data_IF_547604320940
#
_entry.id   IF_547604320940
#
_cell.length_a   1.000
_cell.length_b   1.000
_cell.length_c   1.000
_cell.angle_alpha   90.00
_cell.angle_beta   90.00
_cell.angle_gamma   90.00
#
_symmetry.space_group_name_H-M   'P 1'
#
loop_
_entity.id
_entity.type
_entity.pdbx_description
1 polymer ?
#
# COMPACT_ATOMS: atom_id res chain seq x y z
N UNK A 1 24.30 15.04 -9.16
CA UNK A 1 23.86 13.46 -8.58
C UNK A 1 25.03 12.78 -9.38
N UNK A 2 25.57 11.81 -8.63
CA UNK A 2 26.32 10.52 -8.81
C UNK A 2 25.75 9.80 -10.35
N UNK A 3 27.19 9.50 -11.21
CA UNK A 3 26.35 8.60 -12.55
C UNK A 3 25.58 7.33 -11.76
N UNK A 4 25.83 6.54 -10.54
CA UNK A 4 25.56 6.08 -10.71
C UNK A 4 24.20 5.59 -9.70
N UNK A 5 23.86 6.64 -9.33
CA UNK A 5 21.98 7.37 -9.17
C UNK A 5 21.45 7.68 -10.13
N UNK A 6 21.60 8.22 -11.34
CA UNK A 6 21.28 7.96 -12.62
C UNK A 6 21.16 6.57 -13.36
N UNK A 7 21.92 5.64 -13.26
CA UNK A 7 21.70 4.84 -13.86
C UNK A 7 21.19 3.58 -12.94
N UNK A 8 20.95 3.44 -11.69
CA UNK A 8 19.92 2.78 -11.05
C UNK A 8 18.23 3.24 -11.27
N UNK A 9 18.45 4.50 -11.31
CA UNK A 9 16.97 4.79 -12.23
C UNK A 9 16.25 4.47 -13.60
N UNK A 10 17.28 4.27 -14.49
CA UNK A 10 16.98 3.69 -15.51
C UNK A 10 16.77 2.46 -15.58
N UNK A 11 17.08 1.97 -14.72
CA UNK A 11 16.41 0.31 -14.56
C UNK A 11 15.33 0.05 -14.39
N UNK A 12 14.62 1.46 -13.65
CA UNK A 12 13.36 1.13 -13.24
C UNK A 12 12.00 1.55 -14.20
N UNK A 13 11.57 0.13 -14.31
CA UNK A 13 10.53 0.15 -15.36
C UNK A 13 9.58 -0.96 -15.05
N UNK A 14 8.74 -0.82 -13.33
CA UNK A 14 7.44 -1.65 -12.89
C UNK A 14 7.30 -0.91 -11.74
N UNK A 15 6.03 -1.25 -11.63
CA UNK A 15 4.92 -0.17 -10.48
C UNK A 15 3.88 -1.38 -10.71
N UNK A 16 3.89 -1.51 -9.10
CA UNK A 16 2.39 -1.86 -8.31
C UNK A 16 1.90 -0.76 -8.01
N UNK A 17 0.80 0.30 -8.27
CA UNK A 17 0.50 1.30 -7.93
C UNK A 17 -0.72 0.97 -7.37
N UNK A 18 -1.09 0.20 -7.01
CA UNK A 18 -2.49 0.53 -6.24
C UNK A 18 -3.40 -0.81 -6.50
N UNK A 19 -4.90 -1.44 -5.74
CA UNK A 19 -5.21 -0.19 -4.91
C UNK A 19 -4.84 -0.56 -3.15
N UNK A 20 -5.28 0.44 -2.60
CA UNK A 20 -4.88 -0.04 -0.99
C UNK A 20 -5.72 -1.27 -0.53
N UNK A 21 -5.42 -2.30 0.34
CA UNK A 21 -6.07 -3.18 0.90
C UNK A 21 -6.58 -4.07 -0.39
N UNK A 22 -6.30 -4.29 -1.49
CA UNK A 22 -6.33 -5.30 -2.87
C UNK A 22 -5.17 -6.36 -3.18
N UNK A 23 -4.58 -6.54 -2.05
CA UNK A 23 -3.18 -7.81 -2.03
C UNK A 23 -2.17 -7.69 -2.98
N UNK A 24 -1.82 -6.05 -2.21
CA UNK A 24 -0.51 -5.67 -3.56
C UNK A 24 0.52 -6.15 -2.38
N UNK A 25 0.30 -6.58 -1.09
CA UNK A 25 1.35 -7.15 -0.66
C UNK A 25 1.59 -8.26 -0.95
N UNK A 26 0.98 -9.42 -0.83
CA UNK A 26 0.76 -10.77 -2.15
C UNK A 26 1.96 -10.08 -3.54
N UNK A 27 1.18 -9.51 -3.82
CA UNK A 27 1.95 -9.10 -5.40
C UNK A 27 3.34 -8.92 -4.88
N UNK A 28 3.69 -7.99 -4.34
CA UNK A 28 5.21 -7.80 -3.94
C UNK A 28 5.89 -8.86 -3.60
N UNK A 29 5.01 -9.83 -1.89
CA UNK A 29 6.31 -10.64 -1.92
C UNK A 29 6.24 -11.58 -2.85
N UNK A 30 5.45 -12.06 -3.36
CA UNK A 30 5.71 -13.43 -4.57
C UNK A 30 6.56 -12.64 -5.86
N UNK A 31 6.50 -11.52 -6.26
CA UNK A 31 7.48 -11.07 -7.22
C UNK A 31 8.77 -11.02 -6.78
N UNK A 32 9.01 -10.27 -5.75
CA UNK A 32 10.22 -10.39 -4.97
C UNK A 32 11.06 -11.55 -4.63
N UNK A 33 10.44 -12.70 -4.80
CA UNK A 33 10.65 -13.89 -4.77
C UNK A 33 11.33 -14.68 -6.28
N UNK A 34 10.72 -13.65 -7.48
CA UNK A 34 11.64 -13.92 -8.62
C UNK A 34 13.01 -13.32 -8.92
N UNK A 35 13.80 -14.81 -9.22
CA UNK A 35 15.09 -14.09 -9.54
C UNK A 35 15.37 -13.02 -10.67
N UNK A 36 14.47 -12.84 -11.45
CA UNK A 36 14.77 -12.05 -12.58
C UNK A 36 14.10 -10.63 -11.95
N UNK A 37 13.41 -10.31 -11.43
CA UNK A 37 12.41 -8.92 -10.28
C UNK A 37 13.58 -8.65 -8.86
N UNK A 38 13.83 -7.37 -9.18
CA UNK A 38 14.44 -7.11 -8.03
C UNK A 38 12.80 -5.73 -7.53
N UNK A 39 12.25 -5.62 -6.47
CA UNK A 39 11.63 -5.03 -5.75
C UNK A 39 12.29 -3.89 -4.98
N UNK A 40 11.98 -2.65 -4.68
CA UNK A 40 12.56 -1.51 -3.62
C UNK A 40 12.69 -2.42 -2.56
N UNK A 41 13.45 -2.39 -1.71
CA UNK A 41 13.33 -3.16 -0.25
C UNK A 41 12.66 -1.72 0.85
N UNK A 42 11.94 -0.98 0.22
CA UNK A 42 11.29 -0.25 0.68
C UNK A 42 10.02 -0.29 0.20
N UNK A 43 8.73 -1.14 0.81
CA UNK A 43 7.76 -1.31 0.11
C UNK A 43 7.12 0.05 0.23
N UNK A 44 6.06 0.90 -0.63
CA UNK A 44 5.49 1.85 -0.49
C UNK A 44 6.59 2.98 -0.31
N UNK A 45 7.56 3.58 -1.24
CA UNK A 45 8.34 5.02 -0.74
C UNK A 45 7.11 5.90 -0.98
N UNK A 46 6.51 6.19 -1.88
CA UNK A 46 5.49 6.76 -2.13
C UNK A 46 5.78 8.22 -2.88
N UNK A 47 6.93 8.01 -3.86
CA UNK A 47 8.28 9.40 -4.41
C UNK A 47 7.66 10.16 -5.05
N UNK A 48 6.31 9.07 -6.70
CA UNK A 48 6.24 9.87 -7.59
C UNK A 48 4.74 10.38 -7.20
N UNK A 49 3.57 10.18 -5.99
CA UNK A 49 2.73 10.77 -5.50
C UNK A 49 3.31 11.83 -4.16
N UNK A 50 4.74 12.54 -4.09
CA UNK A 50 5.12 13.15 -3.39
C UNK A 50 4.79 14.77 -3.27
N UNK A 51 3.87 14.88 -4.74
CA UNK A 51 3.38 16.67 -4.82
C UNK A 51 2.28 16.52 -4.15
N UNK A 52 1.16 15.07 -4.23
CA UNK A 52 -0.24 15.22 -3.64
C UNK A 52 -0.20 14.59 -1.88
N UNK A 53 1.17 14.21 -1.44
CA UNK A 53 1.58 14.16 -0.13
C UNK A 53 2.39 14.91 0.65
N UNK A 54 1.59 15.69 1.54
CA UNK A 54 2.55 16.37 2.75
C UNK A 54 2.47 15.87 3.82
N UNK A 55 3.66 15.37 4.67
CA UNK A 55 3.59 14.41 5.39
C UNK A 55 3.61 15.58 6.75
N UNK A 56 4.11 17.02 6.89
CA UNK A 56 3.76 18.21 7.94
C UNK A 56 2.26 18.08 7.79
N UNK A 57 1.40 17.80 6.89
CA UNK A 57 -0.29 17.97 7.28
C UNK A 57 -0.57 16.13 7.97
N UNK A 58 0.13 15.59 7.87
CA UNK A 58 -0.43 14.25 8.53
C UNK A 58 -0.86 13.93 9.90
N UNK A 59 -1.77 13.63 10.04
CA UNK A 59 -2.55 13.62 11.82
C UNK A 59 -1.59 13.00 12.63
N UNK A 60 -1.73 13.50 14.19
CA UNK A 60 -0.60 12.66 15.07
C UNK A 60 -0.64 11.67 15.25
N UNK A 61 -1.71 11.04 15.14
CA UNK A 61 -1.87 9.32 14.49
C UNK A 61 -1.15 8.78 13.46
N UNK A 62 -1.46 8.99 12.43
CA UNK A 62 -0.84 8.91 11.22
C UNK A 62 1.23 8.99 12.01
N UNK A 63 1.43 9.81 12.05
CA UNK A 63 2.46 10.20 12.34
C UNK A 63 3.41 9.23 13.33
N UNK A 64 2.45 9.35 13.84
CA UNK A 64 3.19 8.37 15.59
C UNK A 64 3.54 7.06 14.83
N UNK A 65 2.47 6.43 14.09
CA UNK A 65 2.48 4.73 13.26
C UNK A 65 3.17 4.81 11.95
N UNK A 66 3.61 5.85 11.86
CA UNK A 66 4.54 5.95 10.06
C UNK A 66 6.44 6.45 10.73
N UNK A 67 7.14 5.80 9.90
CA UNK A 67 8.38 6.26 10.16
C UNK A 67 8.89 7.25 8.89
N UNK A 68 8.52 8.86 9.09
CA UNK A 68 8.82 9.72 8.27
C UNK A 68 10.09 10.37 8.05
N UNK A 69 11.08 9.88 9.29
CA UNK A 69 12.46 10.13 8.90
C UNK A 69 13.21 9.09 8.30
N UNK A 70 13.84 8.99 7.43
CA UNK A 70 14.49 7.93 6.72
C UNK A 70 16.21 7.57 6.28
N UNK A 71 16.27 8.64 7.48
CA UNK A 71 17.90 8.83 7.40
C UNK A 71 18.52 7.70 7.64
N UNK A 72 18.68 7.25 8.76
CA UNK A 72 19.36 5.81 9.31
C UNK A 72 18.96 4.49 8.19
N UNK A 73 17.68 4.51 7.56
CA UNK A 73 17.16 3.65 7.04
C UNK A 73 18.18 3.77 5.50
N UNK A 74 17.97 4.85 5.33
CA UNK A 74 18.94 5.10 3.85
C UNK A 74 20.30 5.13 3.82
N UNK A 75 21.31 5.35 5.23
CA UNK A 75 22.78 4.95 5.80
C UNK A 75 22.80 3.90 5.69
N UNK A 76 21.93 2.78 5.85
CA UNK A 76 22.08 1.57 6.19
C UNK A 76 22.63 0.28 4.87
N UNK A 77 23.92 -0.35 5.51
CA UNK A 77 24.40 -1.26 4.30
C UNK A 77 24.04 -1.94 3.70
N UNK A 78 24.32 -2.45 2.54
CA UNK A 78 23.69 -3.02 1.26
C UNK A 78 23.90 -4.54 1.49
N UNK A 79 22.46 -5.26 2.00
CA UNK A 79 21.26 -4.99 1.09
C UNK A 79 20.36 -3.99 2.04
N UNK A 80 19.64 -2.97 1.56
CA UNK A 80 18.35 -2.49 2.60
C UNK A 80 18.13 -3.23 3.30
N UNK A 81 17.19 -3.28 4.44
CA UNK A 81 16.62 -3.84 5.33
C UNK A 81 14.85 -3.99 4.79
N UNK A 82 14.09 -4.77 4.65
CA UNK A 82 12.83 -4.57 4.26
C UNK A 82 12.20 -3.64 5.34
N UNK A 83 11.22 -2.79 4.73
CA UNK A 83 10.77 -1.66 5.57
C UNK A 83 9.57 -1.48 4.61
N UNK A 84 7.99 -1.60 5.63
CA UNK A 84 6.84 -0.67 5.14
C UNK A 84 6.85 0.53 5.17
N UNK A 85 6.29 1.03 4.12
CA UNK A 85 6.11 2.36 4.02
C UNK A 85 6.50 3.22 4.65
N UNK A 86 7.24 4.55 3.36
CA UNK A 86 7.88 5.21 3.72
C UNK A 86 7.38 6.64 2.94
N UNK A 87 7.78 7.92 3.14
CA UNK A 87 7.97 8.86 2.34
C UNK A 87 9.09 9.82 1.88
N UNK A 88 9.75 9.18 0.84
CA UNK A 88 11.03 9.64 -0.28
C UNK A 88 10.71 10.75 -1.12
N UNK A 89 11.15 12.11 -0.37
CA UNK A 89 11.16 13.32 -1.07
C UNK A 89 12.51 13.36 -2.44
N UNK A 90 13.13 13.09 -1.73
CA UNK A 90 14.67 13.17 -2.71
C UNK A 90 14.79 12.11 -3.80
N UNK A 91 15.46 12.64 -5.10
CA UNK A 91 15.66 11.61 -6.29
C UNK A 91 16.48 10.88 -5.79
N UNK A 92 17.91 11.05 -5.01
CA UNK A 92 19.16 10.79 -4.40
C UNK A 92 18.86 9.58 -3.47
N UNK A 93 17.46 9.95 -2.76
CA UNK A 93 16.95 8.51 -1.63
C UNK A 93 16.26 7.66 -2.38
N UNK A 94 15.34 7.98 -3.79
CA UNK A 94 14.82 7.47 -4.56
C UNK A 94 15.65 6.16 -5.09
N UNK A 95 16.87 6.84 -5.54
CA UNK A 95 17.71 5.82 -6.38
C UNK A 95 18.41 4.71 -5.66
N UNK A 96 18.31 5.44 -4.19
CA UNK A 96 19.23 4.54 -3.42
C UNK A 96 18.30 3.08 -3.17
N UNK A 97 17.40 3.09 -3.60
CA UNK A 97 15.94 2.00 -3.24
C UNK A 97 16.62 0.94 -4.56
N UNK A 98 17.38 1.41 -4.94
CA UNK A 98 17.45 -0.09 -6.47
C UNK A 98 19.23 -0.06 -6.78
N UNK A 99 19.60 0.47 -5.77
CA UNK A 99 21.21 0.57 -5.86
C UNK A 99 21.94 -1.11 -5.47
N UNK A 100 20.59 -2.37 -5.02
CA UNK A 100 21.10 -3.26 -5.48
C UNK A 100 20.79 -4.22 -6.61
N UNK A 101 19.76 -3.46 -7.49
CA UNK A 101 19.68 -4.36 -8.87
C UNK A 101 20.97 -4.27 -9.88
N UNK A 102 21.18 -5.54 -9.93
CA UNK A 102 21.50 -5.94 -11.30
C UNK A 102 21.42 -6.57 -12.74
N UNK A 103 22.16 -6.69 -13.67
CA UNK A 103 22.34 -7.00 -15.09
C UNK A 103 21.36 -8.49 -14.93
N UNK A 104 21.14 -8.94 -14.14
CA UNK A 104 20.04 -10.33 -14.06
C UNK A 104 18.73 -9.93 -13.69
N UNK A 105 18.49 -8.91 -13.23
CA UNK A 105 17.15 -8.29 -13.12
C UNK A 105 16.59 -7.83 -14.28
N UNK A 106 15.34 -8.51 -14.91
CA UNK A 106 14.67 -7.85 -15.88
C UNK A 106 13.93 -6.84 -16.09
N UNK A 107 13.23 -6.86 -14.78
CA UNK A 107 12.21 -6.36 -13.63
C UNK A 107 12.88 -5.64 -12.30
N UNK A 108 12.81 -4.63 -12.52
CA UNK A 108 13.42 -3.78 -11.51
C UNK A 108 12.03 -2.42 -10.74
N UNK A 109 11.88 -2.63 -9.63
CA UNK A 109 10.28 -1.68 -9.16
C UNK A 109 9.94 -1.59 -8.34
N UNK A 110 8.52 -0.71 -7.98
CA UNK A 110 8.36 -1.01 -6.59
C UNK A 110 6.57 -1.19 -6.26
N UNK A 111 6.35 -1.12 -4.87
CA UNK A 111 4.42 -1.18 -4.61
C UNK A 111 4.69 0.56 -3.91
N UNK A 112 3.77 0.97 -4.61
CA UNK A 112 2.89 2.43 -3.71
C UNK A 112 1.75 2.25 -4.42
N UNK A 113 0.62 2.10 -3.13
CA UNK A 113 -0.88 2.31 -3.35
C UNK A 113 -1.43 3.42 -3.82
N UNK A 114 -0.21 4.54 -2.79
CA UNK A 114 -0.91 6.19 -3.11
C UNK A 114 -1.15 6.52 -4.36
N UNK A 115 0.05 5.79 -5.56
CA UNK A 115 -0.40 6.22 -7.13
C UNK A 115 -1.86 6.10 -7.55
N UNK A 116 -2.40 5.34 -7.22
CA UNK A 116 -3.83 5.25 -7.74
C UNK A 116 -4.50 6.71 -7.64
N UNK A 117 -4.73 6.70 -6.27
CA UNK A 117 -4.76 7.87 -5.91
C UNK A 117 -4.73 9.35 -6.27
N UNK A 118 -3.18 9.10 -6.42
CA UNK A 118 -2.54 10.32 -6.19
C UNK A 118 -2.96 11.05 -8.12
N UNK A 119 -3.45 12.60 -8.21
CA UNK A 119 -3.88 12.70 -9.82
C UNK A 119 -2.52 13.14 -10.34
N UNK A 120 -1.60 13.68 -9.57
CA UNK A 120 -0.51 13.74 -10.11
C UNK A 120 0.82 12.72 -10.43
N UNK A 121 0.52 11.58 -9.91
CA UNK A 121 0.97 10.43 -9.74
C UNK A 121 1.43 9.50 -11.09
N UNK A 122 0.32 9.79 -12.50
CA UNK A 122 0.58 9.08 -13.82
C UNK A 122 1.47 10.18 -14.47
N UNK A 123 0.95 11.51 -14.67
CA UNK A 123 2.51 12.46 -15.29
C UNK A 123 4.07 12.16 -15.16
N UNK A 124 4.33 12.38 -13.57
CA UNK A 124 5.53 12.24 -13.33
C UNK A 124 5.85 11.07 -13.34
N UNK A 125 5.07 10.21 -13.23
CA UNK A 125 5.86 8.90 -13.52
C UNK A 125 6.26 8.33 -15.26
N UNK A 126 5.08 9.07 -15.86
CA UNK A 126 4.79 9.10 -17.25
C UNK A 126 6.53 9.68 -17.84
N UNK A 127 6.84 10.68 -17.35
CA UNK A 127 7.75 11.71 -17.48
C UNK A 127 8.93 11.00 -17.13
N UNK A 128 9.06 10.19 -15.93
CA UNK A 128 10.28 9.69 -15.28
C UNK A 128 10.87 8.48 -16.46
N UNK A 129 9.58 7.27 -16.29
CA UNK A 129 9.58 6.05 -16.66
C UNK A 129 8.73 5.63 -18.02
N UNK A 130 9.11 6.33 -18.85
CA UNK A 130 7.82 6.17 -20.42
C UNK A 130 7.49 4.40 -20.94
N UNK A 131 8.61 3.96 -20.87
CA UNK A 131 7.68 2.51 -21.16
C UNK A 131 7.72 1.71 -19.98
N UNK A 132 7.89 2.20 -18.46
CA UNK A 132 6.99 0.72 -17.44
C UNK A 132 5.72 0.34 -17.95
N UNK A 133 5.80 -0.37 -17.07
CA UNK A 133 5.34 -1.52 -16.82
C UNK A 133 4.07 -1.30 -15.62
N UNK A 134 3.07 -1.44 -15.66
CA UNK A 134 1.99 -0.79 -14.46
C UNK A 134 1.14 -2.06 -14.24
N UNK A 135 1.06 -2.09 -12.71
CA UNK A 135 -0.10 -3.18 -12.43
C UNK A 135 -0.86 -2.27 -11.30
N UNK A 136 -2.52 -2.55 -10.95
CA UNK A 136 -3.12 -2.49 -10.24
C UNK A 136 -3.91 -3.55 -10.18
N UNK A 137 -3.85 -4.03 -9.02
CA UNK A 137 -4.80 -5.12 -8.21
C UNK A 137 -6.06 -4.53 -7.62
N UNK A 138 -7.32 -5.05 -7.91
CA UNK A 138 -8.47 -4.50 -7.21
C UNK A 138 -9.42 -5.82 -6.90
N UNK A 139 -9.84 -5.31 -5.44
CA UNK A 139 -10.72 -6.10 -4.61
C UNK A 139 -12.32 -5.43 -4.93
N UNK A 140 -13.18 -6.32 -4.15
CA UNK A 140 -14.84 -5.23 -4.30
C UNK A 140 -14.80 -4.19 -3.59
N UNK A 141 -15.40 -3.48 -4.08
CA UNK A 141 -14.91 -2.15 -3.17
C UNK A 141 -15.72 -1.92 -1.94
N UNK A 142 -16.59 -2.78 -1.15
CA UNK A 142 -16.99 -2.52 -0.10
C UNK A 142 -16.30 -3.71 0.73
N UNK A 143 -16.01 -4.74 0.20
CA UNK A 143 -14.74 -5.69 1.02
C UNK A 143 -13.36 -4.62 0.91
N UNK A 144 -13.11 -3.79 -0.10
CA UNK A 144 -12.01 -2.84 -0.09
C UNK A 144 -11.96 -2.31 1.31
N UNK A 145 -13.18 -1.88 1.50
CA UNK A 145 -13.73 -0.15 2.44
C UNK A 145 -13.81 -1.10 4.30
N UNK A 146 -14.27 -2.42 3.93
CA UNK A 146 -14.40 -3.10 4.92
C UNK A 146 -12.85 -2.94 5.49
N UNK A 147 -11.82 -4.14 5.15
CA UNK A 147 -10.26 -4.53 4.78
C UNK A 147 -10.03 -2.91 5.79
N UNK A 148 -10.09 -1.91 4.75
CA UNK A 148 -9.53 -1.14 5.06
C UNK A 148 -9.73 -0.54 6.50
N UNK A 149 -11.27 -0.41 6.89
CA UNK A 149 -11.65 -0.27 8.19
C UNK A 149 -10.97 -1.18 9.62
N UNK A 150 -10.60 -2.45 9.43
CA UNK A 150 -10.35 -3.19 10.27
C UNK A 150 -8.98 -2.72 9.97
N UNK A 151 -8.27 -2.39 9.34
CA UNK A 151 -7.00 -2.00 9.61
C UNK A 151 -6.77 -0.71 10.18
N UNK A 152 -7.70 0.34 9.96
CA UNK A 152 -7.85 1.71 10.95
C UNK A 152 -7.90 1.53 12.31
N UNK A 153 -9.03 0.41 12.52
CA UNK A 153 -9.13 -0.42 13.82
C UNK A 153 -8.26 -0.40 14.42
N UNK A 154 -7.45 -1.46 13.88
CA UNK A 154 -6.01 -2.16 14.35
C UNK A 154 -5.17 -0.92 14.86
N UNK A 155 -4.98 -0.09 14.05
CA UNK A 155 -3.86 1.18 14.57
C UNK A 155 -5.11 1.84 15.16
N UNK A 156 -6.29 2.14 15.64
CA UNK A 156 -6.56 2.86 16.62
C UNK A 156 -7.21 4.06 15.66
N UNK A 157 -7.03 4.57 14.50
CA UNK A 157 -7.56 5.53 14.01
C UNK A 157 -8.87 5.91 13.89
N UNK A 158 -9.61 5.23 13.69
CA UNK A 158 -10.95 4.64 13.66
C UNK A 158 -11.94 4.18 14.71
N UNK A 159 -13.54 4.64 15.49
CA UNK A 159 -14.07 3.79 16.36
C UNK A 159 -15.66 3.86 15.48
N UNK A 160 -16.36 3.20 16.33
CA UNK A 160 -17.70 2.65 15.52
C UNK A 160 -17.25 1.54 14.87
N UNK A 161 -18.85 1.47 14.97
CA UNK A 161 -19.15 0.51 13.49
C UNK A 161 -18.56 1.36 11.98
N UNK A 162 -18.45 -0.15 11.11
CA UNK A 162 -17.94 0.66 9.54
C UNK A 162 -18.77 1.72 9.12
N UNK A 163 -19.96 1.64 9.30
CA UNK A 163 -20.72 2.94 8.76
C UNK A 163 -20.69 4.19 9.51
N UNK A 164 -20.40 3.94 10.33
CA UNK A 164 -19.83 5.03 11.47
C UNK A 164 -18.39 5.66 11.09
N UNK A 165 -17.51 4.77 10.93
CA UNK A 165 -16.12 5.47 10.14
C UNK A 165 -16.42 6.14 9.32
N UNK A 166 -16.83 5.51 7.92
CA UNK A 166 -16.94 5.84 6.62
C UNK A 166 -18.22 7.51 6.74
N UNK A 167 -18.76 7.53 7.09
CA UNK A 167 -19.78 8.59 7.44
C UNK A 167 -18.43 9.74 8.10
N UNK A 168 -17.98 9.58 9.14
CA UNK A 168 -17.18 10.52 10.24
C UNK A 168 -15.67 10.31 8.91
N UNK A 169 -15.44 9.88 7.95
CA UNK A 169 -14.42 10.26 7.32
C UNK A 169 -15.17 11.09 6.04
N UNK A 170 -16.16 10.87 5.54
CA UNK A 170 -16.92 11.45 4.50
C UNK A 170 -17.01 13.20 5.13
N UNK A 171 -17.12 13.09 6.58
CA UNK A 171 -17.42 13.99 7.30
C UNK A 171 -15.96 15.46 7.21
N UNK A 172 -14.93 14.86 7.17
CA UNK A 172 -13.53 14.89 7.89
C UNK A 172 -13.79 16.96 6.32
N UNK A 173 -13.44 17.58 7.48
CA UNK A 173 -13.32 18.75 7.00
C UNK A 173 -12.00 19.14 5.70
N UNK A 174 -10.88 18.76 5.67
CA UNK A 174 -10.14 18.67 5.16
C UNK A 174 -9.37 17.18 4.28
N UNK A 175 -10.29 16.24 3.61
CA UNK A 175 -9.98 15.04 3.40
C UNK A 175 -8.56 14.61 2.27
N UNK A 176 -7.71 13.89 2.97
CA UNK A 176 -6.11 14.02 2.53
C UNK A 176 -5.70 12.83 3.23
N UNK A 177 -4.71 12.44 2.50
CA UNK A 177 -3.65 10.83 2.42
C UNK A 177 -3.25 11.35 3.97
N UNK A 178 -3.23 10.45 4.91
CA UNK A 178 -2.73 10.67 6.28
C UNK A 178 -3.25 11.14 7.08
N UNK A 179 -3.91 12.03 6.70
CA UNK A 179 -5.64 12.98 7.54
C UNK A 179 -6.56 12.18 7.74
N UNK A 180 -7.24 11.73 6.92
CA UNK A 180 -8.67 11.11 6.79
C UNK A 180 -8.18 9.63 6.38
N UNK A 181 -9.15 8.70 6.55
CA UNK A 181 -8.81 7.29 5.64
C UNK A 181 -9.33 7.10 4.53
N UNK A 182 -9.85 7.84 3.91
CA UNK A 182 -10.35 8.36 2.22
C UNK A 182 -10.76 6.87 2.18
N UNK A 183 -11.89 6.01 2.68
CA UNK A 183 -12.22 4.62 2.77
C UNK A 183 -13.11 4.46 1.25
N UNK A 184 -13.76 5.87 1.03
CA UNK A 184 -14.87 5.72 -0.24
C UNK A 184 -13.74 6.04 -1.00
N UNK A 185 -12.96 7.23 -1.52
CA UNK A 185 -12.18 7.61 -2.15
C UNK A 185 -11.37 6.72 -2.95
N UNK A 186 -10.81 5.70 -1.83
CA UNK A 186 -9.64 4.87 -2.40
C UNK A 186 -10.69 3.67 -2.96
N UNK A 187 -11.94 3.46 -3.24
CA UNK A 187 -12.84 2.76 -4.19
C UNK A 187 -13.34 3.36 -5.33
N UNK A 188 -13.24 4.12 -5.53
CA UNK A 188 -13.42 4.78 -6.44
C UNK A 188 -12.55 4.96 -7.80
N UNK A 189 -12.40 3.31 -8.46
CA UNK A 189 -11.51 2.72 -9.23
C UNK A 189 -11.42 3.42 -10.56
N UNK A 190 -13.22 3.48 -10.85
CA UNK A 190 -13.06 3.63 -12.82
C UNK A 190 -12.47 5.29 -13.24
N UNK A 191 -12.38 5.98 -12.20
CA UNK A 191 -12.00 7.40 -12.54
C UNK A 191 -10.48 7.87 -12.26
N UNK A 192 -9.82 6.67 -11.39
CA UNK A 192 -8.68 6.63 -11.10
C UNK A 192 -7.82 5.74 -11.68
N UNK A 193 -8.37 5.00 -12.33
CA UNK A 193 -7.91 3.61 -13.74
C UNK A 193 -7.76 4.82 -15.19
N UNK A 194 -9.60 5.29 -15.73
CA UNK A 194 -9.14 6.42 -16.25
C UNK A 194 -8.17 7.53 -16.80
N UNK A 195 -7.74 8.29 -15.52
CA UNK A 195 -6.51 9.17 -15.18
C UNK A 195 -5.33 8.20 -15.63
N UNK A 196 -5.02 6.66 -14.99
CA UNK A 196 -3.44 5.90 -15.49
C UNK A 196 -3.58 5.76 -17.02
N UNK A 197 -5.11 5.10 -17.72
CA UNK A 197 -4.81 5.40 -19.30
C UNK A 197 -4.79 6.65 -19.82
N UNK A 198 -5.33 7.38 -19.44
CA UNK A 198 -4.82 8.73 -20.14
C UNK A 198 -3.04 8.91 -20.42
N UNK A 199 -2.40 8.65 -19.60
CA UNK A 199 -0.95 8.50 -19.71
C UNK A 199 -0.34 7.08 -20.07
N UNK A 200 -0.90 5.73 -19.82
CA UNK A 200 -0.40 4.60 -20.07
C UNK A 200 -1.17 3.69 -20.80
N UNK A 201 -0.59 3.49 -22.35
CA UNK A 201 -1.66 2.30 -22.89
C UNK A 201 -1.92 1.19 -22.21
N UNK A 202 -2.93 0.25 -23.08
CA UNK A 202 -3.33 -0.80 -22.23
C UNK A 202 -2.23 -2.08 -22.18
N UNK A 203 -1.40 -1.56 -23.29
CA UNK A 203 -0.08 -2.83 -23.07
C UNK A 203 1.08 -2.46 -22.10
N UNK A 204 0.91 -1.40 -21.41
CA UNK A 204 1.67 -0.88 -20.15
C UNK A 204 1.02 -0.92 -18.64
N UNK A 205 -0.35 -0.98 -19.11
CA UNK A 205 -1.16 -1.25 -17.88
C UNK A 205 -1.94 -2.21 -17.43
N UNK A 206 -1.90 -3.07 -16.98
CA UNK A 206 -2.30 -4.59 -16.67
C UNK A 206 -3.51 -4.15 -15.11
N UNK A 207 -4.78 -4.15 -15.41
CA UNK A 207 -5.73 -4.08 -14.46
C UNK A 207 -6.02 -5.62 -13.92
N UNK A 208 -5.45 -5.72 -12.81
CA UNK A 208 -6.38 -7.44 -12.35
C UNK A 208 -7.49 -7.20 -11.36
N UNK A 209 -8.55 -8.04 -12.08
CA UNK A 209 -9.97 -8.21 -10.94
C UNK A 209 -9.94 -8.32 -10.04
N UNK A 210 -11.36 -7.95 -8.96
CA UNK A 210 -11.33 -8.77 -7.88
C UNK A 210 -10.69 -10.35 -7.82
N UNK A 211 -10.16 -10.74 -6.76
CA UNK A 211 -10.37 -12.19 -7.06
C UNK A 211 -9.04 -12.83 -7.45
N UNK A 212 -8.86 -11.99 -8.76
CA UNK A 212 -7.24 -12.07 -9.81
C UNK A 212 -6.37 -13.01 -9.23
N UNK A 213 -5.61 -12.48 -8.05
CA UNK A 213 -4.37 -13.26 -7.46
C UNK A 213 -4.90 -14.59 -6.69
N UNK A 214 -6.17 -14.85 -6.69
CA UNK A 214 -6.77 -16.29 -6.12
C UNK A 214 -6.39 -17.59 -7.07
N UNK A 215 -6.51 -17.28 -8.14
CA UNK A 215 -6.31 -17.95 -9.11
C UNK A 215 -4.08 -18.25 -9.80
N UNK A 216 -4.03 -19.01 -10.19
CA UNK A 216 -2.52 -19.65 -10.33
C UNK A 216 -2.63 -19.35 -11.75
N UNK A 217 -3.40 -19.33 -12.73
CA UNK A 217 -3.35 -18.67 -14.30
C UNK A 217 -2.55 -17.27 -14.06
N UNK A 218 -3.02 -16.46 -13.30
CA UNK A 218 -2.58 -15.08 -13.25
C UNK A 218 -1.49 -14.96 -12.82
N UNK A 219 -0.86 -15.25 -11.79
CA UNK A 219 0.49 -15.89 -11.92
C UNK A 219 1.01 -15.96 -13.25
N UNK A 220 0.71 -17.15 -13.59
CA UNK A 220 1.46 -17.23 -15.30
C UNK A 220 1.63 -16.11 -16.03
N UNK A 221 0.63 -15.69 -16.14
CA UNK A 221 -0.12 -14.59 -16.98
C UNK A 221 0.84 -13.10 -16.65
N UNK A 222 0.61 -12.94 -15.69
CA UNK A 222 1.48 -11.95 -15.19
C UNK A 222 2.65 -12.10 -15.28
N UNK A 223 3.71 -12.80 -14.96
CA UNK A 223 4.90 -13.10 -15.53
C UNK A 223 5.28 -13.48 -16.88
N UNK A 224 3.84 -13.51 -17.75
CA UNK A 224 4.76 -13.48 -19.04
C UNK A 224 4.43 -12.26 -19.63
N UNK A 225 3.17 -11.69 -19.33
CA UNK A 225 2.98 -10.14 -19.59
C UNK A 225 4.74 -9.69 -19.11
N UNK A 226 5.30 -9.90 -17.93
CA UNK A 226 6.34 -9.18 -17.48
C UNK A 226 7.54 -8.99 -18.70
N UNK A 227 7.67 -10.38 -19.35
CA UNK A 227 8.29 -10.71 -19.88
C UNK A 227 9.31 -12.01 -18.87
N UNK A 228 8.92 -12.27 -18.09
CA UNK A 228 9.72 -12.99 -16.90
C UNK A 228 9.13 -14.21 -17.82
N UNK A 229 10.55 -15.66 -17.35
CA UNK A 229 10.71 -16.82 -17.24
C UNK A 229 9.46 -17.45 -16.01
N UNK A 230 8.33 -17.99 -16.56
CA UNK A 230 7.03 -18.14 -15.54
C UNK A 230 7.68 -19.21 -14.95
N UNK A 231 7.59 -19.10 -13.53
CA UNK A 231 7.76 -19.83 -11.88
C UNK A 231 6.84 -20.47 -11.23
N UNK A 232 6.90 -21.34 -10.39
CA UNK A 232 5.71 -21.35 -9.40
C UNK A 232 6.36 -20.10 -8.08
N UNK A 233 5.10 -19.38 -7.97
CA UNK A 233 5.81 -18.45 -7.28
C UNK A 233 5.04 -18.76 -5.65
N UNK A 234 4.23 -19.59 -5.12
CA UNK A 234 3.71 -20.28 -4.23
C UNK A 234 4.35 -20.41 -2.92
N UNK A 235 5.28 -20.70 -2.91
CA UNK A 235 6.54 -20.76 -2.15
C UNK A 235 7.44 -19.48 -1.54
N UNK A 236 7.26 -18.86 -1.97
CA UNK A 236 8.42 -17.45 -2.48
C UNK A 236 7.35 -16.22 -1.26
N UNK A 237 6.88 -16.84 0.09
CA UNK A 237 6.32 -15.68 1.19
C UNK A 237 5.54 -15.38 1.39
N UNK A 238 4.49 -15.07 -0.02
CA UNK A 238 3.38 -14.59 0.09
C UNK A 238 2.13 -15.74 0.53
N UNK A 239 2.34 -15.98 1.60
CA UNK A 239 1.62 -17.34 2.43
C UNK A 239 0.07 -16.29 2.92
N UNK A 240 -1.26 -16.32 2.67
CA UNK A 240 -2.11 -15.46 1.84
C UNK A 240 -2.71 -14.91 3.33
N UNK A 241 -1.98 -15.15 4.48
CA UNK A 241 -2.54 -14.81 5.89
C UNK A 241 -1.59 -13.70 6.38
N UNK A 242 -0.42 -12.99 5.34
CA UNK A 242 0.43 -11.80 5.94
C UNK A 242 -0.31 -10.25 6.63
N UNK A 243 -1.34 -10.49 6.49
CA UNK A 243 -2.31 -9.47 7.16
C UNK A 243 -4.02 -10.02 7.27
N UNK A 244 -3.60 -10.81 8.35
CA UNK A 244 -4.87 -11.40 9.14
C UNK A 244 -5.28 -10.35 10.11
N UNK A 245 -6.74 -9.78 9.51
CA UNK A 245 -6.80 -8.47 10.76
C UNK A 245 -7.22 -8.96 12.02
N UNK A 246 -6.20 -8.61 13.04
CA UNK A 246 -6.30 -8.90 13.85
C UNK A 246 -7.09 -7.42 14.93
N UNK A 247 -7.95 -7.51 15.53
CA UNK A 247 -8.21 -6.75 16.63
C UNK A 247 -7.79 -6.35 17.92
N UNK A 248 -7.61 -5.34 18.48
CA UNK A 248 -6.70 -5.25 19.57
C UNK A 248 -7.67 -5.61 20.91
N UNK A 249 -7.44 -5.90 21.75
CA UNK A 249 -8.60 -6.91 22.83
C UNK A 249 -8.83 -5.25 23.52
N UNK A 250 -8.09 -4.35 23.82
CA UNK A 250 -8.13 -3.05 24.30
C UNK A 250 -8.50 -2.03 23.51
N UNK A 251 -9.46 -1.52 23.20
CA UNK A 251 -9.43 -0.43 22.21
C UNK A 251 -9.05 1.13 22.31
N UNK A 252 -9.73 1.17 23.56
CA UNK A 252 -9.45 2.37 24.43
C UNK A 252 -8.20 2.28 24.58
N UNK A 253 -7.86 1.77 24.85
CA UNK A 253 -5.69 2.07 25.35
C UNK A 253 -4.93 1.65 24.05
N UNK A 254 -5.31 0.96 22.67
CA UNK A 254 -4.81 0.83 21.89
C UNK A 254 -4.69 2.54 21.25
N UNK A 255 -6.15 3.29 20.87
CA UNK A 255 -6.09 4.28 20.66
C UNK A 255 -5.84 6.18 21.46
N UNK A 256 -5.75 5.45 22.71
CA UNK A 256 -4.73 6.09 23.75
C UNK A 256 -3.22 6.34 23.43
N UNK A 257 -2.51 4.82 23.46
CA UNK A 257 -1.01 4.57 23.26
C UNK A 257 -0.58 5.80 22.06
N UNK A 258 -1.62 4.91 20.80
CA UNK A 258 -1.39 5.13 18.98
C UNK A 258 -1.18 7.09 19.34
N UNK A 259 -2.19 7.52 19.77
CA UNK A 259 -2.57 9.00 19.72
C UNK A 259 -1.63 9.54 20.75
N UNK A 260 -1.17 9.00 21.55
CA UNK A 260 -0.07 9.46 22.68
C UNK A 260 1.29 9.44 22.22
N UNK A 261 1.54 8.32 20.99
CA UNK A 261 2.83 7.73 21.01
C UNK A 261 3.53 7.04 21.61
N UNK A 262 3.32 7.05 22.51
CA UNK A 262 3.42 6.21 24.25
C UNK A 262 4.00 4.45 23.20
N UNK A 263 2.53 3.69 22.27
CA UNK A 263 3.06 2.74 21.44
C UNK A 263 4.04 2.61 21.49
N UNK A 264 4.77 3.01 20.64
CA UNK A 264 6.16 3.02 20.10
C UNK A 264 7.46 2.64 21.19
N UNK A 265 7.37 3.26 22.47
CA UNK A 265 7.88 2.80 23.79
C UNK A 265 8.30 2.19 23.74
N UNK A 266 6.71 1.73 24.59
CA UNK A 266 6.44 0.58 25.10
C UNK A 266 6.26 -0.65 24.35
N UNK A 267 6.58 -0.49 23.46
CA UNK A 267 6.77 -1.77 21.90
C UNK A 267 8.65 -1.93 22.15
N UNK A 268 9.52 -0.59 22.36
CA UNK A 268 10.92 -1.18 22.55
C UNK A 268 10.93 -2.00 23.85
N UNK A 269 10.09 -1.94 24.78
CA UNK A 269 10.32 -2.17 26.07
C UNK A 269 10.68 -4.04 26.30
N UNK A 270 9.64 -4.32 25.05
CA UNK A 270 9.55 -5.77 25.33
C UNK A 270 10.60 -6.10 24.79
N UNK A 271 10.84 -7.43 25.20
CA UNK A 271 12.13 -8.19 24.48
C UNK A 271 12.29 -8.56 23.48
N UNK A 272 13.09 -8.68 22.53
CA UNK A 272 12.46 -9.70 21.21
C UNK A 272 11.40 -11.00 20.92
N UNK A 273 12.38 -11.77 21.58
CA UNK A 273 11.92 -13.01 22.22
C UNK A 273 10.14 -13.40 22.53
N UNK A 274 10.01 -12.45 23.18
CA UNK A 274 8.13 -12.55 24.07
C UNK A 274 7.56 -11.39 23.00
N UNK A 275 8.25 -10.41 21.82
CA UNK A 275 7.41 -10.01 20.89
C UNK A 275 6.39 -10.62 20.34
N UNK A 276 6.03 -11.60 19.66
CA UNK A 276 5.03 -12.13 19.08
C UNK A 276 4.43 -12.76 20.19
N UNK A 277 4.54 -12.90 21.34
CA UNK A 277 3.50 -13.21 22.01
C UNK A 277 3.12 -12.71 22.72
N UNK A 278 3.14 -11.85 22.73
CA UNK A 278 2.67 -10.54 23.19
C UNK A 278 1.73 -9.69 22.27
N UNK A 279 2.33 -10.07 21.01
CA UNK A 279 1.46 -9.08 19.75
C UNK A 279 0.16 -10.27 20.05
N UNK A 280 0.51 -11.20 19.73
CA UNK A 280 -0.58 -12.37 19.80
C UNK A 280 -1.61 -12.34 20.73
N UNK A 281 -1.17 -11.96 22.25
CA UNK A 281 -1.96 -12.18 23.11
C UNK A 281 -2.43 -10.45 22.99
N UNK A 282 -2.25 -9.60 22.41
CA UNK A 282 -2.55 -7.87 22.45
C UNK A 282 -3.87 -7.73 20.97
N UNK A 283 -3.57 -8.52 19.99
CA UNK A 283 -4.16 -8.84 19.10
C UNK A 283 -4.79 -9.86 18.77
N UNK A 284 -6.12 -10.22 18.61
CA UNK A 284 -7.03 -11.28 18.62
C UNK A 284 -7.59 -11.52 16.60
N UNK A 285 -7.20 -12.30 16.67
CA UNK A 285 -7.63 -12.85 14.56
C UNK A 285 -8.90 -12.94 14.34
N UNK A 286 -9.70 -14.09 15.86
CA UNK A 286 -10.72 -14.58 15.78
C UNK A 286 -11.66 -13.83 16.14
N UNK A 287 -11.60 -12.22 16.67
CA UNK A 287 -12.48 -11.48 17.40
C UNK A 287 -13.19 -10.55 15.96
N UNK A 288 -12.46 -10.46 14.42
CA UNK A 288 -13.00 -9.98 13.94
C UNK A 288 -14.41 -10.12 13.30
N UNK A 289 -15.16 -9.25 13.72
CA UNK A 289 -16.47 -9.04 13.51
C UNK A 289 -16.99 -9.39 11.93
N UNK A 290 -17.57 -10.50 11.04
CA UNK A 290 -18.30 -10.34 9.97
C UNK A 290 -18.75 -9.05 9.41
N UNK A 291 -19.08 -8.79 8.28
CA UNK A 291 -19.86 -7.16 7.67
C UNK A 291 -21.23 -8.08 7.84
N UNK A 292 -22.09 -7.15 7.84
CA UNK A 292 -23.34 -7.45 8.20
C UNK A 292 -24.42 -7.08 7.14
N UNK A 293 -25.18 -7.98 6.45
CA UNK A 293 -26.06 -7.45 5.15
C UNK A 293 -26.39 -5.95 5.14
N UNK A 294 -26.64 -5.75 5.91
CA UNK A 294 -27.26 -3.92 6.35
C UNK A 294 -26.55 -3.02 7.08
N UNK A 295 -25.01 -3.61 6.80
CA UNK A 295 -23.70 -2.88 6.77
C UNK A 295 -23.49 -2.73 5.05
N UNK A 296 -23.32 -3.70 4.74
CA UNK A 296 -23.12 -3.77 3.43
C UNK A 296 -23.89 -3.21 2.37
N UNK A 297 -24.97 -3.04 2.53
CA UNK A 297 -25.96 -2.36 1.81
C UNK A 297 -25.99 -0.83 2.32
N UNK A 298 -25.74 -0.22 3.21
CA UNK A 298 -25.53 1.23 3.81
C UNK A 298 -23.80 1.45 2.88
N UNK A 299 -23.55 0.59 2.91
CA UNK A 299 -21.80 0.85 2.56
C UNK A 299 -22.02 1.19 0.79
N UNK A 300 -22.79 0.34 0.09
CA UNK A 300 -23.27 0.34 -1.35
C UNK A 300 -24.17 1.35 -1.66
N UNK A 301 -24.96 1.95 -0.32
CA UNK A 301 -25.42 2.99 -1.47
C UNK A 301 -24.84 4.25 -1.10
N UNK A 302 -23.91 4.50 0.18
CA UNK A 302 -23.03 5.31 0.47
C UNK A 302 -21.87 5.46 -0.90
N UNK A 303 -21.54 4.52 -1.22
CA UNK A 303 -20.43 4.27 -2.55
C UNK A 303 -21.08 4.83 -4.15
N UNK A 304 -22.17 4.11 -3.95
CA UNK A 304 -23.01 4.85 -5.34
C UNK A 304 -23.35 6.33 -5.16
N UNK A 305 -23.50 7.16 -4.35
CA UNK A 305 -24.23 8.43 -3.89
C UNK A 305 -22.92 9.06 -4.44
N UNK A 306 -22.32 8.77 -3.61
CA UNK A 306 -20.43 9.70 -4.10
C UNK A 306 -20.18 9.34 -5.28
N UNK A 307 -19.96 8.19 -5.49
CA UNK A 307 -19.28 7.70 -7.18
C UNK A 307 -20.60 8.94 -8.27
N UNK A 308 -22.14 9.03 -7.86
CA UNK A 308 -22.75 9.55 -8.57
C UNK A 308 -22.55 11.24 -8.44
N UNK A 309 -22.43 11.64 -7.69
CA UNK A 309 -21.74 13.32 -6.95
C UNK A 309 -20.30 13.90 -8.61
N UNK A 310 -19.64 12.69 -8.04
CA UNK A 310 -18.36 12.98 -9.04
C UNK A 310 -18.29 12.96 -10.53
N UNK A 311 -19.20 12.20 -11.14
CA UNK A 311 -19.78 11.81 -12.46
C UNK A 311 -20.69 13.18 -12.90
N UNK A 312 -21.22 13.86 -12.45
CA UNK A 312 -22.03 14.87 -12.78
C UNK A 312 -20.72 16.32 -12.33
#
# INVERSE_FOLDING_TARGET
>A
MSQHHHDALKRVNFFVIGAAKCGTTTLYARLNGHPEVYLSPLKEPNYHSRADLDPSRFSKAFKANTKLDLTDYLAAPDPLPEMQVGFVREEKDYARLFAGANDTHRIVGECSTSYLWSPSAPAALKAAHPDAKIVVSLRDPIARIYSHYLMARKYGFVKGSVVEAVKADLAHPDPSWGRSELFVELSLYDAQIARWRAHFPDDQLLVLEPGALRRDETWHDLQTWLGLTPRDLSDTGGSGDANTAGLSRFEGLNRFLTASGLKHVLARLVPSGLKQQVLGWYYRSDAVPALTDQEREELAAILEEVSAARRG
#
